data_IF_427697087269
#
_entry.id   IF_427697087269
#
_cell.length_a   1.000
_cell.length_b   1.000
_cell.length_c   1.000
_cell.angle_alpha   90.00
_cell.angle_beta   90.00
_cell.angle_gamma   90.00
#
_symmetry.space_group_name_H-M   'P 1'
#
loop_
_entity.id
_entity.type
_entity.pdbx_description
1 polymer ?
#
# COMPACT_ATOMS: atom_id res chain seq x y z
N UNK A 1 4.10 11.17 -7.27
CA UNK A 1 3.07 10.21 -6.53
C UNK A 1 2.04 10.76 -5.76
N UNK A 2 1.02 11.12 -6.75
CA UNK A 2 -0.16 11.98 -5.76
C UNK A 2 -0.69 10.72 -4.47
N UNK A 3 -0.35 10.58 -3.55
CA UNK A 3 -0.98 9.83 -2.17
C UNK A 3 -2.51 9.94 -2.32
N UNK A 4 -3.12 9.02 -2.13
CA UNK A 4 -4.51 8.82 -2.59
C UNK A 4 -5.28 8.46 -0.94
N UNK A 5 -5.31 9.35 -0.18
CA UNK A 5 -6.22 9.34 1.19
C UNK A 5 -7.38 8.51 0.59
N UNK A 6 -8.16 8.06 1.28
CA UNK A 6 -9.61 7.32 0.80
C UNK A 6 -10.35 8.77 1.77
N UNK A 7 -11.36 9.01 1.14
CA UNK A 7 -12.49 9.88 1.45
C UNK A 7 -13.47 8.95 0.93
N UNK A 8 -14.32 8.21 1.70
CA UNK A 8 -15.46 7.78 1.79
C UNK A 8 -16.36 8.28 1.36
N UNK A 9 -17.20 8.55 0.02
CA UNK A 9 -17.89 9.19 -0.52
C UNK A 9 -19.28 8.74 0.09
N UNK A 10 -19.72 9.30 1.33
CA UNK A 10 -21.13 8.79 1.37
C UNK A 10 -22.28 9.96 0.31
N UNK A 11 -22.85 9.94 -1.02
CA UNK A 11 -23.58 10.38 -1.34
C UNK A 11 -24.82 10.65 -0.72
N UNK A 12 -24.96 11.54 0.32
CA UNK A 12 -26.18 12.12 0.21
C UNK A 12 -26.69 13.13 -0.53
N UNK A 13 -27.75 12.98 -1.86
CA UNK A 13 -28.52 13.51 -2.19
C UNK A 13 -29.48 14.12 -1.59
N UNK A 14 -29.53 15.24 -1.18
CA UNK A 14 -30.42 16.78 -0.83
C UNK A 14 -29.40 18.29 -0.92
N UNK A 15 -30.67 18.51 -1.76
CA UNK A 15 -31.27 19.91 -1.16
C UNK A 15 -31.63 20.21 -2.26
N UNK A 16 -33.82 20.14 -2.11
CA UNK A 16 -34.43 21.14 -2.80
C UNK A 16 -34.24 22.46 -1.55
N UNK A 17 -33.95 23.29 -2.62
CA UNK A 17 -33.89 24.66 -2.72
C UNK A 17 -32.64 25.46 -2.79
N UNK A 18 -32.47 26.19 -3.64
CA UNK A 18 -31.72 26.50 -4.74
C UNK A 18 -31.41 28.11 -4.24
N UNK A 19 -30.61 27.83 -2.96
CA UNK A 19 -29.56 28.98 -2.36
C UNK A 19 -28.62 29.39 -3.37
N UNK A 20 -27.92 30.35 -4.18
CA UNK A 20 -26.79 30.86 -4.79
C UNK A 20 -25.61 30.10 -4.26
N UNK A 21 -24.37 30.18 -4.91
CA UNK A 21 -22.95 30.14 -4.34
C UNK A 21 -23.08 31.57 -3.81
N UNK A 22 -23.62 32.27 -4.03
CA UNK A 22 -23.09 34.02 -3.37
C UNK A 22 -24.03 33.93 -2.56
N UNK A 23 -25.08 33.41 -1.93
CA UNK A 23 -25.62 33.73 -1.28
C UNK A 23 -25.27 32.86 -0.16
N UNK A 24 -24.77 31.55 -0.59
CA UNK A 24 -23.85 30.95 0.87
C UNK A 24 -23.16 31.44 1.62
N UNK A 25 -22.38 31.74 0.32
CA UNK A 25 -21.00 33.01 0.97
C UNK A 25 -21.49 34.11 2.01
N UNK A 26 -22.80 34.67 1.58
CA UNK A 26 -22.99 36.00 2.41
C UNK A 26 -23.22 35.68 3.58
N UNK A 27 -24.07 33.95 3.72
CA UNK A 27 -24.43 33.20 4.94
C UNK A 27 -23.17 33.22 5.91
N UNK A 28 -22.32 32.53 5.03
CA UNK A 28 -20.95 32.10 5.55
C UNK A 28 -20.65 33.39 6.31
N UNK A 29 -20.41 34.66 5.51
CA UNK A 29 -19.59 35.83 5.98
C UNK A 29 -20.09 36.15 7.18
N UNK A 30 -21.70 35.75 7.30
CA UNK A 30 -22.03 36.31 8.88
C UNK A 30 -22.00 35.92 10.10
N UNK A 31 -21.24 34.59 10.12
CA UNK A 31 -20.00 33.67 11.06
C UNK A 31 -21.15 32.37 10.94
N UNK A 32 -21.86 32.03 10.46
CA UNK A 32 -23.16 30.70 10.25
C UNK A 32 -22.06 29.98 9.61
N UNK A 33 -21.47 28.92 11.12
CA UNK A 33 -20.61 27.76 11.17
C UNK A 33 -20.97 26.77 9.92
N UNK A 34 -22.21 26.24 10.09
CA UNK A 34 -22.52 25.27 8.82
C UNK A 34 -22.40 25.70 7.51
N UNK A 35 -22.25 27.11 7.21
CA UNK A 35 -22.12 27.75 5.82
C UNK A 35 -20.78 27.71 5.42
N UNK A 36 -19.88 27.95 6.33
CA UNK A 36 -18.33 28.44 6.34
C UNK A 36 -18.12 27.08 6.39
N UNK A 37 -18.37 25.65 6.54
CA UNK A 37 -17.82 23.77 6.63
C UNK A 37 -18.13 23.90 4.98
N UNK A 38 -19.65 24.16 4.77
CA UNK A 38 -20.26 23.48 3.94
C UNK A 38 -19.21 24.10 2.56
N UNK A 39 -19.12 25.47 2.11
CA UNK A 39 -18.30 26.46 1.35
C UNK A 39 -17.06 25.92 1.07
N UNK A 40 -16.15 25.73 2.62
CA UNK A 40 -14.83 24.77 2.99
C UNK A 40 -14.70 23.67 1.71
N UNK A 41 -15.81 22.90 2.35
CA UNK A 41 -15.78 21.07 1.05
C UNK A 41 -16.55 21.69 0.19
N UNK A 42 -17.63 22.54 -0.47
CA UNK A 42 -17.74 22.98 -1.86
C UNK A 42 -16.17 23.17 -3.00
N UNK A 43 -15.48 23.96 -2.02
CA UNK A 43 -14.26 24.74 -2.63
C UNK A 43 -13.04 23.69 -2.67
N UNK A 44 -13.20 22.51 -1.57
CA UNK A 44 -11.71 21.66 -1.59
C UNK A 44 -12.17 20.86 -2.79
N UNK A 45 -13.76 20.06 -3.30
CA UNK A 45 -13.83 19.55 -3.74
C UNK A 45 -14.32 19.48 -4.81
N UNK A 46 -14.57 20.86 -5.30
CA UNK A 46 -15.20 21.50 -6.50
C UNK A 46 -16.86 21.02 -6.99
N UNK A 47 -17.32 20.82 -5.89
CA UNK A 47 -18.86 20.36 -5.63
C UNK A 47 -19.61 21.32 -5.66
N UNK A 48 -20.27 21.96 -6.94
CA UNK A 48 -21.31 22.97 -7.26
C UNK A 48 -20.57 24.18 -8.00
N UNK A 49 -18.97 24.04 -8.06
CA UNK A 49 -18.06 25.34 -7.96
C UNK A 49 -16.95 24.66 -9.03
N UNK A 50 -16.02 25.21 -9.34
CA UNK A 50 -14.41 24.91 -9.40
C UNK A 50 -14.18 24.50 -8.39
N UNK A 51 -13.11 23.94 -8.19
CA UNK A 51 -12.57 23.54 -7.64
C UNK A 51 -11.31 24.66 -7.18
N UNK A 52 -11.14 24.93 -5.50
CA UNK A 52 -10.46 26.24 -5.42
C UNK A 52 -10.00 26.34 -3.92
N UNK A 53 -8.98 25.51 -4.03
CA UNK A 53 -7.99 25.44 -2.40
C UNK A 53 -7.80 26.57 -1.68
N UNK A 54 -7.85 27.83 -2.45
CA UNK A 54 -7.54 29.48 -1.49
C UNK A 54 -9.00 29.67 -1.07
N UNK A 55 -9.92 29.62 -1.49
CA UNK A 55 -11.01 29.52 -0.86
C UNK A 55 -11.14 28.72 0.31
N UNK A 56 -11.16 27.06 0.22
CA UNK A 56 -11.30 26.52 1.08
C UNK A 56 -10.29 26.90 2.24
N UNK A 57 -9.25 26.83 1.82
CA UNK A 57 -8.71 27.19 3.22
C UNK A 57 -9.04 28.14 3.83
N UNK A 58 -9.33 29.30 3.11
CA UNK A 58 -9.89 30.46 3.81
C UNK A 58 -11.18 30.04 4.99
N UNK A 59 -11.94 29.71 4.27
CA UNK A 59 -13.19 28.93 4.81
C UNK A 59 -12.99 28.02 6.13
N UNK A 60 -12.01 27.38 5.90
CA UNK A 60 -11.27 26.19 6.85
C UNK A 60 -10.50 26.72 7.87
N UNK A 61 -10.11 27.73 7.67
CA UNK A 61 -9.24 28.35 8.77
C UNK A 61 -10.45 29.70 9.43
N UNK A 62 -11.15 30.20 9.16
CA UNK A 62 -12.16 30.84 9.59
C UNK A 62 -12.79 30.22 10.80
N UNK A 63 -13.33 28.96 10.53
CA UNK A 63 -14.13 28.32 11.03
C UNK A 63 -13.02 27.29 12.14
N UNK A 64 -11.78 26.74 11.65
CA UNK A 64 -11.09 26.01 12.85
C UNK A 64 -10.68 26.90 13.82
N UNK A 65 -10.53 28.13 13.30
CA UNK A 65 -9.95 28.97 14.87
C UNK A 65 -11.02 29.32 15.54
N UNK A 66 -12.33 29.14 15.45
CA UNK A 66 -13.89 28.86 16.31
C UNK A 66 -13.61 27.55 16.91
N UNK A 67 -13.06 27.00 16.79
CA UNK A 67 -12.41 25.17 17.00
C UNK A 67 -13.33 24.36 16.57
N UNK A 68 -13.89 24.43 15.49
CA UNK A 68 -14.11 23.44 14.76
C UNK A 68 -13.74 22.56 14.43
N UNK A 69 -14.15 21.25 15.15
CA UNK A 69 -12.99 20.08 15.11
C UNK A 69 -12.92 19.58 13.30
N UNK A 70 -13.71 19.50 12.61
CA UNK A 70 -13.66 19.15 11.40
C UNK A 70 -12.80 19.80 10.28
N UNK A 71 -13.02 21.36 10.51
CA UNK A 71 -12.32 22.44 10.22
C UNK A 71 -10.97 22.46 10.25
N UNK A 72 -10.60 21.96 11.90
CA UNK A 72 -9.01 21.68 12.00
C UNK A 72 -8.44 20.57 11.05
N UNK A 73 -9.31 19.49 11.40
CA UNK A 73 -8.95 18.34 10.10
C UNK A 73 -8.74 18.85 8.96
N UNK A 74 -9.28 19.14 8.17
CA UNK A 74 -9.37 19.56 7.05
C UNK A 74 -8.18 20.81 6.60
N UNK A 75 -8.13 22.08 7.37
CA UNK A 75 -6.90 22.53 7.55
C UNK A 75 -5.62 22.10 7.55
N UNK A 76 -5.57 21.06 8.47
CA UNK A 76 -4.53 20.20 9.11
C UNK A 76 -3.89 19.53 7.80
N UNK A 77 -5.05 19.01 6.95
CA UNK A 77 -4.34 18.06 5.80
C UNK A 77 -3.96 19.09 4.59
N UNK A 78 -4.56 20.35 4.65
CA UNK A 78 -4.42 21.25 3.55
C UNK A 78 -3.02 22.18 3.75
N UNK A 79 -2.58 22.10 4.91
CA UNK A 79 -1.07 22.05 5.34
C UNK A 79 -0.49 21.23 4.90
N UNK A 80 -0.90 20.03 5.65
CA UNK A 80 0.01 18.52 4.90
C UNK A 80 0.34 18.35 3.52
N UNK A 81 -0.45 19.00 2.83
CA UNK A 81 -0.56 18.88 1.23
C UNK A 81 0.19 20.01 0.42
N UNK A 82 -0.02 21.04 1.19
CA UNK A 82 0.30 22.42 0.67
C UNK A 82 -0.56 22.38 -0.48
N UNK A 83 -2.09 22.23 -0.34
CA UNK A 83 -3.09 22.82 -1.08
C UNK A 83 -4.14 24.02 -0.42
N UNK A 84 -3.77 25.44 -1.47
CA UNK A 84 -4.46 26.57 -1.52
C UNK A 84 -3.77 27.25 0.27
N UNK A 85 -2.66 26.42 0.85
CA UNK A 85 -1.70 27.16 1.51
C UNK A 85 -0.13 26.62 1.01
N UNK A 86 1.26 27.57 1.68
CA UNK A 86 2.28 26.74 1.43
C UNK A 86 1.89 25.54 2.52
N UNK A 87 3.04 24.46 1.91
CA UNK A 87 2.84 23.42 2.91
C UNK A 87 3.84 23.72 4.33
N UNK A 88 2.89 23.16 5.63
CA UNK A 88 4.01 23.38 6.51
C UNK A 88 3.91 22.39 7.40
N UNK A 89 4.09 21.00 7.59
CA UNK A 89 3.89 20.07 8.41
C UNK A 89 3.96 20.48 9.89
N UNK A 90 4.03 21.62 10.73
CA UNK A 90 4.36 21.89 11.78
C UNK A 90 2.73 22.61 11.98
N UNK A 91 2.51 23.26 11.40
CA UNK A 91 1.08 23.58 11.25
C UNK A 91 -0.24 22.44 11.08
N UNK A 92 0.18 21.48 10.11
CA UNK A 92 -0.36 20.62 9.99
C UNK A 92 -0.67 19.51 11.25
N UNK A 93 0.70 19.65 12.13
CA UNK A 93 0.39 18.57 13.37
C UNK A 93 -0.29 19.20 14.21
N UNK A 94 -0.11 20.74 13.94
CA UNK A 94 -0.76 21.89 15.19
C UNK A 94 -2.52 21.34 14.78
N UNK A 95 -2.76 21.61 13.61
CA UNK A 95 -4.31 21.44 13.56
C UNK A 95 -4.90 20.13 13.62
N UNK A 96 -3.89 19.45 13.50
CA UNK A 96 -5.03 17.66 13.57
C UNK A 96 -4.35 17.40 14.89
N UNK A 97 -3.79 17.96 15.84
CA UNK A 97 -3.63 17.81 17.00
C UNK A 97 -4.98 18.32 17.87
N UNK A 98 -5.35 19.67 17.70
CA UNK A 98 -6.18 20.27 17.82
C UNK A 98 -8.08 19.74 17.79
N UNK A 99 -7.91 19.23 16.37
CA UNK A 99 -8.74 17.99 15.89
C UNK A 99 -9.23 16.64 16.68
N UNK A 100 -7.49 15.92 16.53
CA UNK A 100 -7.87 15.00 17.57
C UNK A 100 -8.70 14.86 18.74
N UNK A 101 -7.95 15.87 19.57
CA UNK A 101 -7.69 16.29 20.93
C UNK A 101 -9.57 16.24 21.54
N UNK A 102 -10.59 16.33 20.33
CA UNK A 102 -11.72 16.61 20.12
C UNK A 102 -11.72 15.27 19.65
N UNK A 103 -11.55 13.90 19.74
CA UNK A 103 -11.96 12.84 19.16
C UNK A 103 -12.49 12.93 17.71
N UNK A 104 -11.95 13.88 16.68
CA UNK A 104 -11.64 13.59 15.65
C UNK A 104 -11.19 11.82 15.22
N UNK A 105 -11.63 10.85 14.48
CA UNK A 105 -10.68 9.81 13.94
C UNK A 105 -9.69 9.71 12.86
N UNK A 106 -10.09 10.91 11.77
CA UNK A 106 -9.17 10.92 10.88
C UNK A 106 -8.14 12.01 11.04
N UNK A 107 -8.50 12.59 12.18
CA UNK A 107 -7.03 13.51 12.59
C UNK A 107 -5.80 12.90 13.40
N UNK A 108 -6.81 11.61 14.49
CA UNK A 108 -6.07 11.08 15.57
C UNK A 108 -5.60 10.09 15.06
N UNK A 109 -6.13 9.34 13.40
CA UNK A 109 -5.31 8.54 12.39
C UNK A 109 -4.20 9.10 12.00
N UNK A 110 -4.20 10.23 11.57
CA UNK A 110 -3.34 10.96 10.65
C UNK A 110 -2.07 11.46 11.34
N UNK A 111 -1.93 11.48 12.60
CA UNK A 111 -1.35 11.65 13.58
C UNK A 111 -0.28 10.55 13.92
N UNK A 112 -1.32 9.93 14.21
CA UNK A 112 -0.67 8.68 14.27
C UNK A 112 0.64 7.97 13.16
N UNK A 113 -0.10 7.99 11.99
CA UNK A 113 0.67 7.78 10.75
C UNK A 113 1.89 8.83 10.62
N UNK A 114 1.85 10.21 10.50
CA UNK A 114 2.63 10.91 10.37
C UNK A 114 3.92 10.68 11.34
N UNK A 115 3.67 10.55 12.79
CA UNK A 115 4.46 10.20 13.84
C UNK A 115 5.44 8.75 13.57
N UNK A 116 4.38 7.82 13.02
CA UNK A 116 5.28 6.48 12.98
C UNK A 116 6.01 6.77 11.88
N UNK A 117 5.48 7.01 10.47
CA UNK A 117 6.49 7.76 9.04
C UNK A 117 7.09 8.40 9.67
N UNK A 118 7.24 9.38 10.43
CA UNK A 118 8.26 10.39 10.46
C UNK A 118 8.52 11.65 9.02
N UNK A 119 7.09 11.64 8.71
CA UNK A 119 6.62 12.13 7.37
C UNK A 119 6.14 13.79 7.28
N UNK A 120 7.49 14.70 7.48
CA UNK A 120 6.85 16.08 7.53
C UNK A 120 7.71 16.67 9.48
N UNK A 121 7.28 15.70 10.25
CA UNK A 121 7.79 15.50 12.11
C UNK A 121 8.75 14.72 12.28
N UNK A 122 9.55 14.76 13.37
CA UNK A 122 10.21 14.12 13.81
C UNK A 122 9.60 12.73 14.24
N UNK A 123 10.17 11.70 13.79
CA UNK A 123 9.19 9.96 13.76
C UNK A 123 9.53 9.77 15.38
N UNK A 124 8.11 9.80 16.14
CA UNK A 124 8.11 9.10 17.00
C UNK A 124 6.98 8.32 17.69
N UNK A 125 7.49 7.37 17.82
CA UNK A 125 6.78 6.01 17.72
C UNK A 125 5.80 5.76 19.39
N UNK A 126 6.14 6.66 20.10
CA UNK A 126 5.34 6.83 21.82
C UNK A 126 3.99 7.36 21.47
N UNK A 127 4.22 8.65 20.63
CA UNK A 127 3.05 9.29 20.07
C UNK A 127 2.43 8.52 19.02
N UNK A 128 2.83 7.82 18.10
CA UNK A 128 2.12 7.14 17.27
C UNK A 128 1.32 6.04 17.75
N UNK A 129 1.91 5.33 18.95
CA UNK A 129 1.31 4.33 20.08
C UNK A 129 -0.15 5.04 20.78
N UNK A 130 0.00 6.32 21.29
CA UNK A 130 -0.60 6.80 21.94
C UNK A 130 -2.16 7.41 20.95
N UNK A 131 -1.66 7.88 19.81
CA UNK A 131 -3.05 7.76 18.59
C UNK A 131 -3.60 6.73 18.38
N UNK A 132 -3.08 5.39 18.10
CA UNK A 132 -3.72 4.49 17.84
C UNK A 132 -4.16 3.57 18.98
N UNK A 133 -3.70 3.91 19.74
CA UNK A 133 -4.50 3.43 21.38
C UNK A 133 -5.95 3.65 20.88
N UNK A 134 -5.78 4.74 21.32
CA UNK A 134 -6.93 5.64 21.43
C UNK A 134 -8.29 5.02 20.32
N UNK A 135 -7.66 5.25 18.86
CA UNK A 135 -8.31 5.24 17.90
C UNK A 135 -8.95 3.46 18.08
N UNK A 136 -7.95 2.79 18.55
CA UNK A 136 -8.25 0.96 18.46
C UNK A 136 -9.00 0.63 19.34
N UNK A 137 -9.25 1.53 20.58
CA UNK A 137 -10.73 1.26 21.69
C UNK A 137 -11.54 1.90 20.85
N UNK A 138 -11.81 2.62 20.14
CA UNK A 138 -13.04 2.75 19.30
C UNK A 138 -13.50 2.02 18.09
N UNK A 139 -12.60 0.79 17.93
CA UNK A 139 -12.60 -0.33 17.39
C UNK A 139 -12.16 0.18 15.85
N UNK A 140 -11.49 0.99 15.67
CA UNK A 140 -10.81 1.34 14.39
C UNK A 140 -9.96 0.43 13.81
N UNK A 141 -10.16 0.23 12.66
CA UNK A 141 -9.60 -1.64 11.91
C UNK A 141 -7.71 -0.89 11.41
N UNK A 142 -7.75 0.26 11.34
CA UNK A 142 -6.13 0.74 10.58
C UNK A 142 -5.53 0.83 11.88
N UNK A 143 -5.97 1.61 13.19
CA UNK A 143 -5.27 1.79 14.20
C UNK A 143 -4.94 0.25 14.20
N UNK A 144 -5.87 -0.50 14.57
CA UNK A 144 -5.09 -1.88 15.36
C UNK A 144 -4.28 -2.15 14.24
N UNK A 145 -4.45 -2.22 12.76
CA UNK A 145 -2.69 -3.02 12.08
C UNK A 145 -1.91 -2.02 12.45
N UNK A 146 -1.78 -0.90 12.78
CA UNK A 146 -1.12 -0.45 13.27
C UNK A 146 0.05 -0.57 14.34
N UNK A 147 -1.04 -0.71 15.34
CA UNK A 147 -0.63 -1.47 16.65
C UNK A 147 0.16 -2.98 16.55
N UNK A 148 -0.56 -3.52 15.45
CA UNK A 148 0.14 -5.12 14.81
C UNK A 148 1.40 -5.05 14.52
N UNK A 149 1.40 -4.04 13.32
CA UNK A 149 2.52 -3.26 12.47
C UNK A 149 3.83 -3.43 14.02
N UNK A 150 3.37 -2.47 15.12
CA UNK A 150 4.82 -1.88 15.69
C UNK A 150 5.18 -2.95 16.73
N UNK A 151 3.91 -3.87 16.90
CA UNK A 151 4.71 -5.05 18.27
C UNK A 151 5.31 -6.64 17.23
N UNK A 152 4.81 -6.32 15.85
CA UNK A 152 5.74 -7.46 14.79
C UNK A 152 6.93 -6.85 14.52
N UNK A 153 7.33 -5.20 14.27
CA UNK A 153 8.71 -5.07 13.98
C UNK A 153 9.21 -4.62 15.72
N UNK A 154 8.72 -4.57 16.59
CA UNK A 154 9.64 -3.99 17.72
C UNK A 154 9.42 -2.23 17.60
N UNK A 155 8.93 -1.65 16.61
CA UNK A 155 8.84 0.18 16.72
C UNK A 155 7.83 0.10 17.88
N UNK A 156 8.63 1.00 18.79
CA UNK A 156 8.17 1.69 19.63
C UNK A 156 7.57 0.75 21.13
N UNK A 157 7.83 -0.36 20.75
CA UNK A 157 7.15 -1.38 21.52
C UNK A 157 8.53 -2.41 21.75
N UNK A 158 8.43 -3.15 22.82
CA UNK A 158 9.35 -4.59 22.43
C UNK A 158 9.11 -5.49 21.80
N UNK A 159 9.61 -6.46 20.41
CA UNK A 159 8.83 -6.91 19.71
C UNK A 159 8.53 -8.46 20.20
N UNK A 160 6.56 -7.91 19.41
CA UNK A 160 5.89 -9.26 20.25
C UNK A 160 5.11 -9.96 19.27
N UNK A 161 5.36 -11.29 18.49
CA UNK A 161 4.22 -11.53 17.67
C UNK A 161 3.26 -12.19 18.08
N UNK A 162 3.12 -12.40 19.59
CA UNK A 162 1.91 -12.67 20.11
C UNK A 162 0.28 -11.64 20.11
N UNK A 163 1.18 -10.16 20.46
CA UNK A 163 0.27 -8.93 20.37
C UNK A 163 -0.07 -8.50 19.26
N UNK A 164 1.50 -8.85 18.19
CA UNK A 164 1.23 -8.44 16.54
C UNK A 164 -0.13 -9.46 15.89
N UNK A 165 0.37 -10.73 16.20
CA UNK A 165 -1.19 -11.86 15.98
C UNK A 165 -2.50 -11.15 16.17
N UNK A 166 -2.92 -10.67 17.73
CA UNK A 166 -3.88 -10.36 18.32
C UNK A 166 -4.47 -8.99 17.49
N UNK A 167 -3.48 -8.13 17.52
CA UNK A 167 -3.99 -7.10 16.60
C UNK A 167 -4.19 -7.12 15.39
N UNK A 168 -3.63 -7.85 14.39
CA UNK A 168 -3.90 -8.22 13.09
C UNK A 168 -4.73 -8.73 12.80
N UNK A 169 -5.28 -9.84 13.92
CA UNK A 169 -7.15 -11.04 13.52
C UNK A 169 -7.77 -9.71 13.94
N UNK A 170 -7.72 -9.11 15.06
CA UNK A 170 -8.98 -8.01 15.28
C UNK A 170 -9.15 -7.23 14.01
N UNK A 171 -7.94 -6.62 13.31
CA UNK A 171 -8.20 -5.72 12.11
C UNK A 171 -8.91 -6.71 11.12
N UNK A 172 -8.18 -7.64 10.67
CA UNK A 172 -8.61 -8.62 9.79
C UNK A 172 -10.45 -9.19 10.10
N UNK A 173 -10.49 -8.97 11.23
CA UNK A 173 -11.89 -9.39 11.02
C UNK A 173 -12.77 -8.53 10.58
N UNK A 174 -12.39 -7.03 10.68
CA UNK A 174 -13.00 -6.27 10.95
C UNK A 174 -12.90 -5.15 9.09
N UNK A 175 -12.14 -6.33 8.44
CA UNK A 175 -12.26 -6.41 6.78
C UNK A 175 -10.41 -5.71 6.20
N UNK A 176 -9.99 -5.04 6.91
CA UNK A 176 -8.83 -4.63 6.82
C UNK A 176 -7.69 -5.88 5.84
N UNK A 177 -7.21 -4.96 5.17
CA UNK A 177 -6.94 -5.91 3.59
C UNK A 177 -5.37 -5.86 3.96
N UNK A 178 -4.63 -5.48 4.97
CA UNK A 178 -3.12 -4.91 5.33
C UNK A 178 -3.33 -5.85 6.27
N UNK A 179 -4.04 -5.93 7.32
CA UNK A 179 -4.24 -7.27 8.49
C UNK A 179 -4.40 -8.42 7.81
N UNK A 180 -5.20 -8.53 7.11
CA UNK A 180 -5.26 -9.98 6.27
C UNK A 180 -3.88 -10.46 5.83
N UNK A 181 -3.31 -9.46 5.21
CA UNK A 181 -2.48 -9.93 4.57
C UNK A 181 -0.63 -9.96 5.28
N UNK A 182 -0.61 -9.36 6.17
CA UNK A 182 -0.04 -9.50 7.24
C UNK A 182 0.25 -10.86 8.54
N UNK A 183 -1.46 -11.37 8.65
CA UNK A 183 -1.58 -12.03 9.40
C UNK A 183 -1.40 -13.69 8.37
N UNK A 184 -1.67 -13.77 7.03
CA UNK A 184 -1.41 -14.44 6.37
C UNK A 184 0.53 -14.80 6.19
N UNK A 185 1.07 -13.87 5.59
CA UNK A 185 2.36 -13.84 5.85
C UNK A 185 2.96 -14.31 7.43
N UNK A 186 2.52 -13.90 8.69
CA UNK A 186 2.98 -14.55 9.94
C UNK A 186 2.62 -16.42 10.05
N UNK A 187 1.64 -17.12 9.71
CA UNK A 187 0.96 -17.86 9.43
C UNK A 187 1.72 -19.13 8.49
N UNK A 188 2.10 -18.58 7.28
CA UNK A 188 3.30 -18.61 6.37
C UNK A 188 4.24 -19.13 6.61
N UNK A 189 5.32 -18.10 7.59
CA UNK A 189 6.21 -18.12 7.61
C UNK A 189 6.67 -18.63 9.03
N UNK A 190 5.52 -18.75 10.05
CA UNK A 190 5.82 -19.24 11.53
C UNK A 190 6.57 -18.14 11.96
N UNK A 191 6.53 -16.62 11.82
CA UNK A 191 7.17 -15.79 12.73
C UNK A 191 6.76 -15.73 13.74
N UNK A 192 7.34 -16.50 15.03
CA UNK A 192 6.29 -16.56 16.69
C UNK A 192 5.59 -16.76 17.05
N UNK A 193 4.34 -17.50 15.77
CA UNK A 193 3.44 -18.62 15.63
C UNK A 193 3.60 -19.91 15.18
N UNK A 194 2.77 -20.47 15.79
CA UNK A 194 2.98 -22.20 14.95
C UNK A 194 2.60 -21.67 13.35
N UNK A 195 3.34 -22.20 12.44
CA UNK A 195 3.38 -22.30 11.31
C UNK A 195 2.26 -22.66 10.76
N UNK A 196 0.91 -22.43 9.96
CA UNK A 196 -0.81 -22.61 9.57
C UNK A 196 -0.69 -22.02 8.40
N UNK A 197 -0.50 -23.48 7.06
CA UNK A 197 -0.58 -23.22 5.88
C UNK A 197 -1.50 -23.34 5.19
N UNK A 198 -2.90 -23.86 6.56
CA UNK A 198 -4.09 -23.60 6.03
C UNK A 198 -4.71 -22.74 5.87
N UNK A 199 -4.26 -21.76 6.89
CA UNK A 199 -4.78 -20.33 7.41
C UNK A 199 -4.04 -19.20 6.40
N UNK A 200 -2.94 -19.50 6.26
CA UNK A 200 -2.17 -18.66 5.37
C UNK A 200 -3.02 -18.55 3.59
N UNK A 201 -3.25 -19.89 3.17
CA UNK A 201 -3.70 -20.21 2.31
C UNK A 201 -5.27 -19.76 2.13
N UNK A 202 -5.98 -20.14 3.20
CA UNK A 202 -7.45 -19.11 3.30
C UNK A 202 -7.86 -17.87 2.87
N UNK A 203 -6.07 -16.71 4.11
CA UNK A 203 -6.47 -15.34 3.53
C UNK A 203 -6.01 -15.05 2.40
N UNK A 204 -4.07 -15.83 1.52
CA UNK A 204 -3.91 -15.40 0.15
C UNK A 204 -5.22 -15.79 -0.76
N UNK A 205 -6.09 -16.98 -0.65
CA UNK A 205 -6.99 -17.06 -1.40
C UNK A 205 -8.07 -15.98 -1.70
N UNK A 206 -8.40 -15.40 -0.12
CA UNK A 206 -9.50 -14.42 -0.36
C UNK A 206 -9.26 -13.09 -1.09
N UNK A 207 -7.70 -12.86 -0.72
CA UNK A 207 -6.99 -11.55 -0.80
C UNK A 207 -6.79 -11.51 -2.64
N UNK A 208 -6.04 -12.64 -3.01
CA UNK A 208 -6.03 -13.15 -4.41
C UNK A 208 -7.05 -13.00 -5.35
N UNK A 209 -8.65 -13.23 -4.87
CA UNK A 209 -9.54 -13.23 -5.70
C UNK A 209 -9.81 -11.93 -6.03
N UNK A 210 -9.78 -10.79 -4.72
CA UNK A 210 -9.82 -9.37 -4.78
C UNK A 210 -8.74 -8.89 -6.03
N UNK A 211 -8.17 -9.02 -6.50
CA UNK A 211 -6.84 -8.68 -7.06
C UNK A 211 -5.79 -7.78 -6.50
N UNK A 212 -5.34 -9.08 -5.37
CA UNK A 212 -4.51 -8.23 -4.70
C UNK A 212 -2.96 -9.12 -4.83
N UNK A 213 -1.81 -8.31 -6.12
CA UNK A 213 -1.10 -9.00 -6.82
C UNK A 213 -0.02 -9.61 -5.38
N UNK A 214 -0.03 -9.38 -4.48
CA UNK A 214 1.59 -9.97 -3.12
C UNK A 214 0.61 -11.66 -2.83
N UNK A 215 -0.23 -11.29 -2.72
CA UNK A 215 -1.54 -12.64 -2.28
C UNK A 215 -1.31 -13.44 -3.53
N UNK A 216 -1.62 -12.79 -4.62
CA UNK A 216 -1.64 -14.08 -6.01
C UNK A 216 -0.72 -14.56 -6.10
N UNK A 217 1.11 -13.77 -5.97
CA UNK A 217 1.99 -14.28 -6.20
C UNK A 217 2.27 -15.15 -4.96
N UNK A 218 1.92 -15.19 -3.58
CA UNK A 218 2.28 -15.82 -2.52
C UNK A 218 1.48 -17.26 -2.55
N UNK A 219 0.13 -17.57 -3.60
CA UNK A 219 -0.77 -18.55 -3.70
C UNK A 219 0.25 -19.04 -4.99
N UNK A 220 0.71 -18.87 -5.59
CA UNK A 220 0.68 -19.48 -6.87
C UNK A 220 2.30 -20.00 -6.38
N UNK A 221 3.61 -19.09 -5.47
CA UNK A 221 4.37 -19.96 -4.84
C UNK A 221 4.02 -20.87 -4.16
N UNK A 222 2.92 -20.83 -3.24
CA UNK A 222 2.60 -22.12 -2.36
C UNK A 222 2.18 -23.04 -3.22
N UNK A 223 1.37 -23.13 -4.36
CA UNK A 223 1.29 -24.26 -5.66
C UNK A 223 2.42 -24.66 -5.93
N UNK A 224 2.99 -23.92 -6.55
CA UNK A 224 4.92 -24.46 -7.23
C UNK A 224 5.47 -25.36 -6.22
N UNK A 225 5.37 -24.57 -5.29
CA UNK A 225 6.39 -25.70 -3.91
C UNK A 225 5.65 -26.66 -3.34
N UNK A 226 4.27 -26.61 -3.12
CA UNK A 226 3.57 -27.63 -2.28
C UNK A 226 3.59 -27.40 -0.80
N UNK A 227 3.48 -26.01 -0.70
CA UNK A 227 3.51 -25.80 0.80
C UNK A 227 2.15 -25.39 1.09
N UNK A 228 1.80 -26.69 1.93
CA UNK A 228 0.67 -26.75 2.54
C UNK A 228 -0.47 -27.02 1.48
N UNK A 229 -0.15 -27.56 0.43
CA UNK A 229 -0.98 -28.26 -0.27
C UNK A 229 -0.57 -29.10 -1.07
N UNK A 230 -1.32 -29.58 -1.78
CA UNK A 230 -1.01 -30.46 -2.99
C UNK A 230 0.15 -29.84 -4.09
N UNK A 231 1.04 -29.74 -4.14
CA UNK A 231 1.95 -29.20 -5.52
C UNK A 231 1.15 -29.18 -6.80
N UNK A 232 0.78 -27.95 -7.47
CA UNK A 232 0.22 -28.14 -8.32
C UNK A 232 0.40 -26.76 -9.34
N UNK A 233 1.35 -26.77 -10.35
CA UNK A 233 1.74 -26.15 -10.97
C UNK A 233 0.76 -25.50 -12.13
N UNK A 234 -0.32 -26.21 -12.29
CA UNK A 234 -1.31 -25.35 -13.39
C UNK A 234 -1.85 -24.54 -12.55
N UNK A 235 -1.86 -24.68 -11.25
CA UNK A 235 -2.59 -23.49 -10.54
C UNK A 235 -1.61 -22.76 -10.17
N UNK A 236 -0.46 -22.98 -10.22
CA UNK A 236 0.99 -22.19 -10.10
C UNK A 236 0.96 -20.94 -11.13
N UNK A 237 0.60 -21.58 -12.36
CA UNK A 237 0.90 -21.19 -13.88
C UNK A 237 -0.30 -20.30 -13.79
N UNK A 238 -1.26 -20.56 -13.92
CA UNK A 238 -2.75 -19.57 -13.79
C UNK A 238 -2.69 -18.09 -12.84
N UNK A 239 -1.82 -18.28 -12.28
CA UNK A 239 -1.43 -17.18 -10.95
C UNK A 239 -0.41 -16.28 -11.68
N UNK A 240 0.43 -16.98 -12.21
CA UNK A 240 1.57 -16.38 -12.16
C UNK A 240 1.22 -15.91 -14.17
N UNK A 241 0.48 -15.84 -14.99
CA UNK A 241 0.29 -15.79 -16.10
C UNK A 241 -0.66 -14.63 -15.86
N UNK A 242 -1.61 -14.51 -15.03
CA UNK A 242 -2.32 -13.46 -14.85
C UNK A 242 -1.28 -11.89 -13.95
N UNK A 243 -0.23 -12.13 -13.48
CA UNK A 243 0.53 -11.44 -12.81
C UNK A 243 1.49 -10.83 -14.05
N UNK A 244 1.99 -11.86 -14.76
CA UNK A 244 2.89 -11.46 -15.87
C UNK A 244 2.21 -10.80 -16.93
N UNK A 245 1.28 -11.32 -17.42
CA UNK A 245 -0.14 -10.31 -18.27
C UNK A 245 0.07 -8.36 -17.86
N UNK A 246 -0.19 -8.69 -16.28
CA UNK A 246 -0.12 -7.20 -15.57
C UNK A 246 1.48 -6.44 -15.63
N UNK A 247 2.03 -7.11 -15.93
CA UNK A 247 3.79 -6.37 -16.06
C UNK A 247 4.66 -7.28 -14.81
N UNK A 248 4.08 -7.82 -14.05
CA UNK A 248 4.94 -8.65 -12.77
C UNK A 248 6.23 -9.28 -13.21
N UNK A 249 7.42 -7.99 -12.48
CA UNK A 249 8.47 -8.73 -13.38
C UNK A 249 8.86 -10.00 -12.39
N UNK A 250 8.52 -10.60 -11.39
CA UNK A 250 8.50 -11.81 -10.83
C UNK A 250 7.85 -12.92 -10.85
N UNK A 251 6.76 -13.12 -11.36
CA UNK A 251 5.68 -13.55 -12.09
C UNK A 251 6.48 -13.87 -13.77
N UNK A 252 6.71 -12.84 -14.33
CA UNK A 252 7.29 -13.26 -15.54
C UNK A 252 8.92 -14.23 -15.54
N UNK A 253 9.57 -14.07 -14.77
CA UNK A 253 10.69 -14.58 -14.03
C UNK A 253 10.34 -16.36 -13.55
N UNK A 254 8.79 -16.20 -12.87
CA UNK A 254 8.57 -17.45 -12.37
C UNK A 254 8.04 -18.27 -13.33
N UNK A 255 7.01 -18.27 -14.59
CA UNK A 255 6.98 -18.54 -15.64
C UNK A 255 7.76 -18.91 -16.65
N UNK A 256 8.59 -18.30 -16.83
CA UNK A 256 10.11 -18.30 -17.47
C UNK A 256 10.73 -19.54 -16.86
N UNK A 257 11.03 -19.79 -15.85
CA UNK A 257 11.00 -21.12 -14.67
C UNK A 257 10.65 -22.01 -14.98
N UNK A 258 9.32 -22.10 -15.02
CA UNK A 258 8.34 -23.15 -15.20
C UNK A 258 8.60 -23.32 -16.61
N UNK A 259 8.48 -22.69 -17.84
CA UNK A 259 8.91 -23.45 -19.15
C UNK A 259 10.08 -23.84 -19.52
N UNK A 260 11.33 -23.24 -18.67
CA UNK A 260 12.86 -23.32 -18.55
C UNK A 260 12.31 -25.24 -18.39
N UNK A 261 12.11 -25.54 -17.03
CA UNK A 261 12.26 -26.58 -16.61
C UNK A 261 11.23 -27.96 -16.86
N UNK A 262 9.77 -27.10 -17.56
CA UNK A 262 9.13 -28.23 -18.30
C UNK A 262 8.00 -28.67 -16.64
N UNK A 263 7.56 -27.89 -16.09
CA UNK A 263 7.38 -28.14 -14.98
C UNK A 263 5.84 -27.24 -15.05
N UNK A 264 4.63 -28.01 -15.72
CA UNK A 264 3.44 -27.85 -15.41
C UNK A 264 2.42 -27.48 -17.12
N UNK A 265 4.15 -27.53 -18.21
CA UNK A 265 3.87 -27.41 -19.37
C UNK A 265 4.74 -28.08 -19.94
N UNK A 266 4.90 -28.66 -21.28
CA UNK A 266 5.85 -28.63 -21.91
C UNK A 266 7.10 -27.87 -22.04
N UNK A 267 8.38 -28.34 -21.62
CA UNK A 267 9.72 -27.62 -21.60
C UNK A 267 9.63 -26.62 -22.80
N UNK A 268 9.94 -25.42 -22.91
CA UNK A 268 9.97 -24.37 -24.26
C UNK A 268 10.68 -23.36 -23.68
N UNK A 269 12.25 -23.49 -24.01
CA UNK A 269 13.41 -22.67 -24.20
C UNK A 269 13.30 -21.43 -24.91
N UNK A 270 12.57 -21.22 -26.03
CA UNK A 270 11.97 -19.94 -26.72
C UNK A 270 11.27 -19.02 -26.02
N UNK A 271 10.02 -19.47 -25.48
CA UNK A 271 8.97 -19.33 -24.47
C UNK A 271 9.82 -18.62 -23.17
N UNK A 272 10.26 -19.95 -22.59
CA UNK A 272 11.01 -19.71 -21.19
C UNK A 272 11.89 -17.99 -21.32
N UNK A 273 12.76 -17.89 -22.78
CA UNK A 273 13.66 -16.98 -22.73
C UNK A 273 12.82 -15.14 -23.09
N UNK A 274 11.74 -15.00 -23.58
CA UNK A 274 11.06 -14.45 -24.21
C UNK A 274 10.79 -13.86 -22.33
N UNK A 275 10.40 -14.79 -21.96
CA UNK A 275 9.41 -14.18 -20.57
C UNK A 275 10.73 -13.83 -19.76
N UNK A 276 12.20 -14.69 -19.45
CA UNK A 276 13.26 -14.15 -18.79
C UNK A 276 13.96 -12.80 -19.24
N UNK A 277 13.57 -12.59 -20.79
CA UNK A 277 13.79 -11.30 -21.30
C UNK A 277 12.64 -10.18 -20.88
N UNK A 278 11.68 -10.10 -20.69
CA UNK A 278 10.73 -9.21 -19.94
C UNK A 278 10.94 -8.98 -18.23
N UNK A 279 11.17 -9.91 -18.11
CA UNK A 279 11.14 -9.83 -16.41
C UNK A 279 12.82 -9.20 -16.19
N UNK A 280 13.88 -9.37 -17.27
CA UNK A 280 15.53 -8.78 -16.98
C UNK A 280 15.26 -7.86 -17.37
N UNK A 281 14.67 -7.13 -18.06
CA UNK A 281 14.19 -5.61 -18.95
C UNK A 281 13.61 -4.90 -17.71
N UNK A 282 12.81 -5.51 -16.75
CA UNK A 282 12.44 -4.61 -15.59
C UNK A 282 13.24 -4.67 -14.65
N UNK A 283 14.46 -5.33 -14.51
CA UNK A 283 15.71 -5.39 -13.64
C UNK A 283 15.47 -6.61 -12.61
N UNK A 284 14.74 -7.30 -13.08
CA UNK A 284 14.93 -8.40 -12.06
C UNK A 284 16.27 -9.51 -12.03
N UNK A 285 17.16 -9.31 -11.19
CA UNK A 285 18.29 -10.08 -11.23
C UNK A 285 19.05 -11.40 -11.53
N UNK A 286 18.00 -12.28 -10.91
CA UNK A 286 18.09 -13.33 -11.34
C UNK A 286 17.27 -14.18 -12.91
N UNK A 287 16.20 -13.16 -13.39
CA UNK A 287 16.09 -13.04 -14.88
C UNK A 287 17.33 -12.73 -15.60
N UNK A 288 17.99 -11.77 -15.23
CA UNK A 288 19.28 -11.22 -16.13
C UNK A 288 19.99 -12.63 -16.12
N UNK A 289 20.08 -13.27 -15.08
CA UNK A 289 21.47 -13.93 -14.73
C UNK A 289 21.10 -14.82 -15.62
N UNK A 290 19.30 -15.60 -15.56
CA UNK A 290 19.16 -17.19 -16.61
C UNK A 290 19.55 -16.63 -17.57
N UNK A 291 18.55 -15.34 -18.22
CA UNK A 291 18.89 -14.86 -19.76
C UNK A 291 19.98 -15.25 -20.18
N UNK A 292 20.96 -14.72 -19.35
CA UNK A 292 22.53 -14.79 -19.77
C UNK A 292 22.86 -16.08 -19.95
N UNK A 293 22.20 -17.03 -18.72
CA UNK A 293 23.03 -18.24 -19.13
C UNK A 293 22.07 -19.22 -19.76
N UNK A 294 21.13 -18.84 -20.74
CA UNK A 294 20.70 -19.14 -21.72
C UNK A 294 20.99 -18.56 -22.99
N UNK A 295 21.70 -17.25 -23.53
CA UNK A 295 22.21 -17.22 -24.37
C UNK A 295 23.61 -17.74 -24.22
N UNK A 296 24.60 -18.14 -23.36
CA UNK A 296 25.70 -18.79 -23.56
C UNK A 296 25.39 -20.20 -24.06
N UNK A 297 24.22 -20.90 -23.15
CA UNK A 297 24.13 -22.30 -23.54
C UNK A 297 23.28 -22.66 -25.15
N UNK A 298 22.81 -21.29 -25.60
CA UNK A 298 22.20 -21.32 -26.79
C UNK A 298 20.47 -22.34 -26.25
N UNK A 299 20.16 -22.13 -25.41
CA UNK A 299 18.80 -22.27 -24.98
C UNK A 299 17.88 -21.57 -25.44
N UNK A 300 16.97 -21.97 -26.60
CA UNK A 300 16.06 -21.03 -27.67
C UNK A 300 16.05 -20.37 -28.46
N UNK A 301 17.27 -20.55 -28.85
CA UNK A 301 17.55 -19.90 -30.32
C UNK A 301 19.43 -20.19 -30.47
N UNK A 302 20.39 -19.77 -30.85
CA UNK A 302 21.42 -20.04 -31.61
C UNK A 302 21.93 -19.19 -29.95
N UNK A 303 23.58 -19.75 -29.78
CA UNK A 303 24.20 -19.37 -28.96
C UNK A 303 24.51 -17.72 -29.12
N UNK A 304 24.30 -16.53 -28.24
CA UNK A 304 25.04 -15.21 -28.45
C UNK A 304 26.20 -14.83 -27.28
N UNK A 305 27.49 -15.27 -27.69
CA UNK A 305 28.05 -14.13 -26.15
C UNK A 305 28.09 -13.29 -26.08
N UNK A 306 27.70 -12.09 -27.01
CA UNK A 306 27.47 -10.81 -26.64
C UNK A 306 26.24 -10.27 -25.89
N UNK A 307 25.32 -10.67 -25.98
CA UNK A 307 24.17 -10.79 -25.22
C UNK A 307 24.50 -11.65 -23.97
N UNK A 308 25.07 -12.64 -23.80
CA UNK A 308 25.07 -13.54 -22.39
C UNK A 308 26.12 -12.49 -21.74
N UNK A 309 27.27 -12.10 -22.24
CA UNK A 309 28.22 -10.85 -21.24
C UNK A 309 27.49 -9.57 -20.83
N UNK A 310 26.41 -9.17 -21.68
CA UNK A 310 25.61 -8.08 -21.41
C UNK A 310 24.19 -8.12 -20.37
N UNK A 311 23.94 -9.21 -20.65
CA UNK A 311 23.08 -9.97 -19.15
C UNK A 311 23.36 -10.26 -17.79
N UNK A 312 24.68 -10.65 -17.96
CA UNK A 312 25.58 -10.97 -17.03
C UNK A 312 26.07 -9.97 -16.55
N UNK A 313 26.50 -9.05 -17.00
CA UNK A 313 27.20 -7.32 -16.12
C UNK A 313 25.74 -6.98 -16.03
N UNK A 314 25.02 -6.50 -16.66
CA UNK A 314 23.39 -6.29 -15.62
C UNK A 314 23.15 -6.79 -14.33
N UNK A 315 23.12 -8.08 -14.48
CA UNK A 315 22.90 -9.08 -13.24
C UNK A 315 23.56 -8.64 -12.22
N UNK A 316 25.15 -8.12 -12.25
CA UNK A 316 25.99 -8.04 -11.58
C UNK A 316 26.05 -6.71 -11.05
N UNK A 317 25.69 -6.08 -11.79
CA UNK A 317 25.23 -4.51 -11.59
C UNK A 317 24.32 -4.04 -10.56
N UNK A 318 23.46 -5.07 -10.95
CA UNK A 318 22.29 -5.41 -9.53
C UNK A 318 22.31 -6.28 -8.75
N UNK A 319 23.19 -6.30 -8.05
CA UNK A 319 23.97 -6.78 -6.80
C UNK A 319 24.06 -8.49 -7.02
N UNK A 320 23.71 -9.16 -8.07
CA UNK A 320 23.79 -10.66 -8.23
C UNK A 320 25.74 -11.32 -8.37
N UNK A 321 26.03 -11.09 -7.10
CA UNK A 321 27.39 -11.80 -7.20
C UNK A 321 28.20 -12.42 -7.93
N UNK A 322 27.12 -13.52 -8.15
CA UNK A 322 27.59 -14.65 -9.22
C UNK A 322 27.74 -14.31 -10.51
N UNK A 323 27.06 -13.09 -11.03
CA UNK A 323 26.80 -12.80 -12.06
C UNK A 323 28.16 -12.50 -12.57
N UNK A 324 29.15 -11.43 -11.65
CA UNK A 324 30.11 -10.79 -11.51
C UNK A 324 31.49 -11.49 -12.03
N UNK A 325 31.08 -13.05 -11.76
CA UNK A 325 32.40 -14.15 -12.49
C UNK A 325 31.97 -13.83 -14.28
N UNK A 326 31.40 -13.70 -14.70
CA UNK A 326 31.29 -13.60 -16.33
C UNK A 326 31.29 -12.25 -16.49
N UNK A 327 32.13 -11.16 -15.77
CA UNK A 327 31.66 -10.12 -16.80
C UNK A 327 33.13 -9.37 -16.96
N UNK A 328 34.44 -10.28 -16.03
CA UNK A 328 35.97 -9.76 -16.24
C UNK A 328 35.94 -10.53 -17.76
#
# INVERSE_FOLDING_TARGET
MKKTILLLGMFVCFLGNGQTLQEMEEIAESGDKGAQYHLGLKYYRGEGTYQNYAKASYWFEKLATQGHKDAQFYLGLMYFDGDGVDQDYSKAEYWYQKSAEQGNPEAQHNLGVIYYKGEGVARNFEKAKYWFERLSDLGNADAQFYLGLMNYKGEGVPQNYKDAKYWYEKAAEQGNVMARYNLALMYYKGEGIEKDYKKARYWFERLAEQGRVEAQHNLALMYYKGEGVEKDYAKAMFWFDKLAEQGNADAQYNLAVMYHRGEGVSQDYATAKQWYKKSAEQGNTMAQYNLAAMYQRGEGDSKDEVMAKYWFKKSCENGYQEACKYTR
#
